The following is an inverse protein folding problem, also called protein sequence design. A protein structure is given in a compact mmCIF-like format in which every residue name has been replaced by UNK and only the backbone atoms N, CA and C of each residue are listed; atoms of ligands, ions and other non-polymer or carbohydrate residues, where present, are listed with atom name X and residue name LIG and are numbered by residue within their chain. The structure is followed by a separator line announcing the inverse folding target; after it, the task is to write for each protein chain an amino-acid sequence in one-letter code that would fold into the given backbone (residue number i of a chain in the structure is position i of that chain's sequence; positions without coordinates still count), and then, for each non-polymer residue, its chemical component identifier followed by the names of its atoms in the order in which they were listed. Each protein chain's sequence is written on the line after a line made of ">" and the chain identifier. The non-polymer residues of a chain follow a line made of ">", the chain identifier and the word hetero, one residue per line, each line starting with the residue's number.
data_IF_095473345015
#
_entry.id   IF_095473345015
#
_cell.length_a   1.000
_cell.length_b   1.000
_cell.length_c   1.000
_cell.angle_alpha   90.00
_cell.angle_beta   90.00
_cell.angle_gamma   90.00
#
_symmetry.space_group_name_H-M   'P 1'
#
loop_
_entity.id
_entity.type
_entity.pdbx_description
1 polymer ?
#
# COMPACT_ATOMS: atom_id res chain seq x y z
N UNK A 1 16.00 -19.12 -34.09
CA UNK A 1 16.91 -19.01 -32.45
C UNK A 1 16.56 -17.93 -31.95
N UNK A 2 15.78 -17.99 -31.25
CA UNK A 2 15.04 -16.68 -30.10
C UNK A 2 16.22 -16.11 -29.42
N UNK A 3 17.12 -15.00 -29.34
CA UNK A 3 17.66 -14.33 -28.35
C UNK A 3 16.80 -14.20 -27.18
N UNK A 4 17.09 -14.85 -25.72
CA UNK A 4 16.38 -14.76 -24.40
C UNK A 4 16.78 -12.78 -24.53
N UNK A 5 16.26 -12.21 -23.74
CA UNK A 5 16.40 -11.14 -23.65
C UNK A 5 16.69 -10.98 -22.16
N UNK A 6 17.81 -10.54 -21.30
CA UNK A 6 18.42 -10.81 -20.14
C UNK A 6 16.99 -9.85 -18.92
N UNK A 7 16.58 -10.70 -17.95
CA UNK A 7 15.98 -9.91 -16.80
C UNK A 7 16.82 -8.35 -16.28
N UNK A 8 16.10 -7.80 -16.67
CA UNK A 8 16.42 -6.65 -15.73
C UNK A 8 15.79 -5.94 -14.78
N UNK A 9 16.44 -6.37 -13.14
CA UNK A 9 16.23 -6.49 -12.26
C UNK A 9 16.18 -4.94 -12.06
N UNK A 10 14.99 -4.22 -11.34
CA UNK A 10 14.85 -2.61 -10.96
C UNK A 10 15.24 -2.63 -9.78
N UNK A 11 16.56 -2.04 -9.39
CA UNK A 11 16.88 -1.65 -8.05
C UNK A 11 16.17 -0.59 -7.46
N UNK A 12 14.93 -0.75 -6.49
CA UNK A 12 14.97 0.54 -6.03
C UNK A 12 15.36 1.32 -4.72
N UNK A 13 15.96 0.44 -4.55
CA UNK A 13 17.62 1.00 -3.46
C UNK A 13 18.26 2.15 -3.78
N UNK A 14 18.66 1.88 -5.14
CA UNK A 14 19.99 2.76 -6.06
C UNK A 14 19.57 4.27 -6.11
N UNK A 15 18.18 4.60 -6.06
CA UNK A 15 18.10 6.16 -5.69
C UNK A 15 17.62 6.77 -4.49
N UNK A 16 17.70 6.12 -3.52
CA UNK A 16 18.43 6.36 -1.68
C UNK A 16 19.29 7.04 -1.79
N UNK A 17 20.46 6.33 -2.23
CA UNK A 17 21.76 6.30 -1.55
C UNK A 17 22.20 7.61 -2.20
N UNK A 18 21.70 8.28 -3.35
CA UNK A 18 22.07 9.67 -4.04
C UNK A 18 21.23 10.73 -3.72
N UNK A 19 20.37 10.70 -2.50
CA UNK A 19 19.78 11.71 -1.41
C UNK A 19 20.90 12.10 -0.90
N UNK A 20 20.91 13.20 -1.02
CA UNK A 20 22.04 14.42 0.63
C UNK A 20 21.14 14.37 1.54
N UNK A 21 22.23 14.20 2.69
CA UNK A 21 21.59 14.22 4.07
C UNK A 21 20.82 15.04 4.45
N UNK A 22 19.99 14.44 5.22
CA UNK A 22 18.99 15.40 5.47
C UNK A 22 18.90 16.63 6.29
N UNK A 23 18.93 17.78 5.93
CA UNK A 23 19.19 19.12 6.73
C UNK A 23 19.17 18.62 8.44
N UNK A 24 20.33 19.07 8.93
CA UNK A 24 20.32 19.22 10.63
C UNK A 24 18.86 20.08 11.24
N UNK A 25 18.31 19.73 11.52
CA UNK A 25 17.57 20.54 12.66
C UNK A 25 17.58 21.70 13.10
N UNK A 26 17.24 22.64 12.73
CA UNK A 26 17.80 24.04 13.37
C UNK A 26 16.93 24.10 14.83
N UNK A 27 17.41 24.38 15.61
CA UNK A 27 16.46 24.18 17.28
C UNK A 27 16.18 25.71 17.59
N UNK A 28 16.20 26.74 16.88
CA UNK A 28 15.53 28.30 16.93
C UNK A 28 13.98 27.83 15.86
N UNK A 29 13.80 27.13 15.03
CA UNK A 29 12.96 26.74 14.42
C UNK A 29 12.10 25.92 14.85
N UNK A 30 12.57 25.12 15.79
CA UNK A 30 11.97 23.79 16.29
C UNK A 30 11.11 24.40 17.51
N UNK A 31 11.96 25.61 18.34
CA UNK A 31 11.13 26.18 19.07
C UNK A 31 9.94 26.75 19.23
N UNK A 32 9.91 27.48 18.03
CA UNK A 32 8.93 28.50 17.11
C UNK A 32 7.57 27.80 16.95
N UNK A 33 8.13 26.25 16.43
CA UNK A 33 6.69 25.65 16.10
C UNK A 33 6.58 24.79 17.62
N UNK A 34 6.77 24.48 18.44
CA UNK A 34 6.74 24.01 20.05
C UNK A 34 6.04 25.00 20.62
N UNK A 35 5.91 26.73 20.23
CA UNK A 35 5.29 27.33 20.87
C UNK A 35 4.15 27.59 19.95
N UNK A 36 3.83 28.09 18.86
CA UNK A 36 2.84 28.07 18.28
C UNK A 36 2.10 26.53 18.29
N UNK A 37 2.30 25.52 18.70
CA UNK A 37 1.47 24.12 18.49
C UNK A 37 1.27 24.09 20.16
N UNK A 38 1.62 25.05 20.91
CA UNK A 38 1.05 25.46 22.70
C UNK A 38 0.08 26.11 22.37
N UNK A 39 -0.15 27.31 21.61
CA UNK A 39 -1.48 28.33 20.92
C UNK A 39 -2.77 27.25 21.05
N UNK A 40 -2.23 26.00 20.32
CA UNK A 40 -3.67 25.41 19.27
C UNK A 40 -4.05 23.85 20.12
N UNK A 41 -3.70 24.10 21.22
CA UNK A 41 -4.09 23.15 22.40
C UNK A 41 -3.12 22.01 22.66
N UNK A 42 -1.76 22.18 22.04
CA UNK A 42 -1.28 21.06 22.51
C UNK A 42 -0.41 21.16 24.09
N UNK A 43 -1.18 20.91 24.85
CA UNK A 43 -0.59 19.92 25.77
C UNK A 43 0.42 19.15 26.27
N UNK A 44 1.95 19.24 26.59
CA UNK A 44 2.73 18.52 26.68
C UNK A 44 2.65 17.04 27.14
N UNK A 45 3.15 16.49 25.92
CA UNK A 45 3.31 14.84 26.24
C UNK A 45 3.80 14.28 27.92
N UNK A 46 2.83 13.56 28.03
CA UNK A 46 3.50 12.36 29.45
C UNK A 46 4.26 11.32 29.50
N UNK A 47 5.46 11.56 30.04
CA UNK A 47 6.28 10.60 30.59
C UNK A 47 6.18 9.34 29.94
N UNK A 48 7.07 8.82 29.60
CA UNK A 48 6.76 7.14 29.38
C UNK A 48 6.39 5.89 28.93
N UNK A 49 5.84 6.23 27.32
CA UNK A 49 5.91 5.30 26.56
C UNK A 49 6.22 5.48 24.88
N UNK A 50 7.89 4.83 25.15
CA UNK A 50 8.10 4.86 23.56
C UNK A 50 6.67 4.22 22.65
N UNK A 51 6.00 5.22 22.19
CA UNK A 51 5.14 4.18 21.09
C UNK A 51 5.83 4.89 20.15
N UNK A 52 6.30 3.35 19.81
CA UNK A 52 7.20 3.15 18.05
C UNK A 52 6.26 3.71 17.53
N UNK A 53 6.56 4.77 16.68
CA UNK A 53 6.05 5.45 15.21
C UNK A 53 4.99 4.62 14.60
N UNK A 54 5.79 2.95 14.32
CA UNK A 54 4.90 2.08 14.12
C UNK A 54 4.03 1.50 14.44
N UNK A 55 2.83 2.35 14.66
CA UNK A 55 1.78 1.82 15.07
C UNK A 55 1.30 1.17 13.70
N UNK A 56 1.79 0.25 13.17
CA UNK A 56 1.10 -0.51 12.36
C UNK A 56 -0.18 -0.20 12.40
N UNK A 57 -0.30 0.54 11.18
CA UNK A 57 -2.30 0.77 10.34
C UNK A 57 -2.61 -0.64 10.65
N UNK A 58 -3.50 -1.70 11.53
CA UNK A 58 -4.09 -2.43 10.94
C UNK A 58 -4.23 -2.85 9.88
N UNK A 59 -4.34 -2.77 9.01
CA UNK A 59 -4.80 -2.93 7.20
C UNK A 59 -5.80 -3.77 7.55
N UNK A 60 -6.89 -3.89 7.46
CA UNK A 60 -7.79 -4.51 8.14
C UNK A 60 -7.76 -6.24 7.37
N UNK A 61 -6.70 -6.60 6.20
CA UNK A 61 -6.49 -7.49 5.96
C UNK A 61 -5.04 -8.15 6.93
N UNK A 62 -5.58 -8.78 7.93
CA UNK A 62 -4.23 -9.80 8.48
C UNK A 62 -3.36 -10.53 7.84
N UNK A 63 -4.02 -10.90 6.67
CA UNK A 63 -3.14 -12.40 6.06
C UNK A 63 -2.67 -11.96 4.49
N UNK A 64 -1.73 -12.52 3.81
CA UNK A 64 -1.03 -12.35 2.53
C UNK A 64 -1.65 -13.56 2.04
N UNK A 65 -2.02 -13.75 0.45
CA UNK A 65 -2.32 -14.41 -0.46
C UNK A 65 -1.18 -14.23 -1.36
N UNK A 66 -0.46 -15.19 -1.60
CA UNK A 66 0.76 -15.36 -2.47
C UNK A 66 0.36 -16.32 -3.70
N UNK A 67 -0.39 -15.98 -5.01
CA UNK A 67 -0.20 -16.76 -6.26
C UNK A 67 0.15 -16.83 -7.48
N UNK A 68 0.61 -18.14 -7.61
CA UNK A 68 1.73 -18.14 -8.89
C UNK A 68 0.80 -18.33 -10.06
N UNK A 69 0.57 -17.19 -11.38
CA UNK A 69 -0.11 -17.19 -12.24
C UNK A 69 1.07 -17.17 -13.60
N UNK A 70 0.19 -17.28 -14.63
CA UNK A 70 1.20 -16.73 -15.79
C UNK A 70 1.52 -15.75 -16.25
N UNK A 71 1.61 -14.99 -17.16
CA UNK A 71 1.74 -13.46 -17.51
C UNK A 71 0.81 -13.52 -18.11
N UNK A 72 -0.03 -13.93 -19.28
CA UNK A 72 -1.31 -13.70 -19.24
C UNK A 72 -2.45 -13.58 -18.53
N UNK A 73 -2.69 -14.63 -17.47
CA UNK A 73 -3.50 -14.57 -16.68
C UNK A 73 -3.64 -13.20 -15.76
N UNK A 74 -2.01 -12.95 -15.32
CA UNK A 74 -2.07 -11.58 -14.75
C UNK A 74 -2.58 -10.51 -15.31
N UNK A 75 -1.97 -10.00 -16.93
CA UNK A 75 -2.50 -9.25 -17.78
C UNK A 75 -4.07 -9.25 -17.98
N UNK A 76 -4.90 -10.32 -17.84
CA UNK A 76 -6.32 -10.28 -17.77
C UNK A 76 -6.97 -9.86 -16.64
N UNK A 77 -6.50 -10.68 -15.77
CA UNK A 77 -7.04 -9.68 -14.05
C UNK A 77 -6.36 -8.66 -13.78
N UNK A 78 -5.73 -8.30 -13.84
CA UNK A 78 -5.59 -6.28 -14.33
C UNK A 78 -6.05 -5.82 -14.89
N UNK A 79 -6.24 -5.89 -16.31
CA UNK A 79 -7.07 -5.15 -17.18
C UNK A 79 -8.58 -5.61 -16.87
N UNK A 80 -9.13 -6.77 -16.05
CA UNK A 80 -10.90 -6.93 -15.62
C UNK A 80 -10.54 -5.98 -14.48
N UNK A 81 -10.00 -5.91 -13.48
CA UNK A 81 -9.84 -4.99 -12.50
C UNK A 81 -10.03 -3.89 -12.56
N UNK A 82 -9.55 -3.48 -13.44
CA UNK A 82 -9.47 -1.49 -13.80
C UNK A 82 -10.09 -1.47 -14.59
N UNK A 83 -11.30 -2.02 -15.23
CA UNK A 83 -12.03 -1.80 -14.96
C UNK A 83 -13.64 -1.26 -14.58
N UNK A 84 -13.33 -2.75 -13.42
CA UNK A 84 -14.04 -2.74 -12.43
C UNK A 84 -14.26 -2.09 -11.45
N UNK A 85 -12.40 -1.19 -11.20
CA UNK A 85 -12.24 -0.19 -9.96
C UNK A 85 -12.56 1.23 -10.58
N UNK A 86 -12.49 1.37 -12.02
CA UNK A 86 -13.01 2.68 -12.38
C UNK A 86 -14.60 2.88 -12.67
N UNK A 87 -15.16 1.89 -12.57
CA UNK A 87 -17.00 1.22 -12.66
C UNK A 87 -17.49 2.88 -11.56
N UNK A 88 -18.01 3.79 -11.16
CA UNK A 88 -18.34 4.18 -10.43
C UNK A 88 -19.81 3.58 -9.77
N UNK A 89 -20.32 3.07 -10.19
CA UNK A 89 -21.22 1.97 -9.32
C UNK A 89 -20.34 1.08 -8.78
N UNK A 90 -18.90 0.45 -8.91
CA UNK A 90 -18.81 -0.75 -8.03
C UNK A 90 -18.39 -0.43 -6.60
N UNK A 91 -18.44 -1.06 -6.20
CA UNK A 91 -17.93 -1.34 -4.27
C UNK A 91 -16.12 -1.59 -4.46
N UNK A 92 -15.52 -1.99 -5.88
CA UNK A 92 -14.36 -3.00 -5.66
C UNK A 92 -13.62 -1.49 -5.68
N UNK A 93 -12.69 -1.03 -4.81
CA UNK A 93 -11.57 -0.02 -5.19
C UNK A 93 -9.83 -1.03 -5.29
N UNK A 94 -9.92 -1.80 -5.31
CA UNK A 94 -8.08 -2.50 -5.64
C UNK A 94 -8.46 -3.89 -5.87
N UNK A 95 -7.06 -4.51 -6.32
CA UNK A 95 -7.13 -5.36 -7.03
C UNK A 95 -7.49 -7.17 -5.69
N UNK A 96 -6.98 -6.42 -4.46
CA UNK A 96 -6.88 -7.85 -3.76
C UNK A 96 -9.04 -7.83 -2.89
N UNK A 97 -9.22 -6.79 -3.51
CA UNK A 97 -10.98 -6.74 -3.15
C UNK A 97 -11.29 -6.97 -4.67
N UNK A 98 -11.28 -6.73 -5.55
CA UNK A 98 -11.02 -7.46 -6.79
C UNK A 98 -11.46 -9.03 -6.70
N UNK A 99 -10.31 -9.81 -6.59
CA UNK A 99 -9.98 -11.49 -6.12
C UNK A 99 -11.20 -11.97 -5.44
N UNK A 100 -11.33 -11.16 -4.20
CA UNK A 100 -12.00 -11.64 -3.10
C UNK A 100 -13.37 -11.77 -3.73
N UNK A 101 -14.21 -10.65 -4.73
CA UNK A 101 -14.58 -10.46 -5.66
C UNK A 101 -15.22 -11.42 -6.26
N UNK A 102 -14.58 -11.99 -7.22
CA UNK A 102 -14.00 -12.88 -8.12
C UNK A 102 -14.43 -14.19 -7.25
N UNK A 103 -13.44 -14.80 -6.58
CA UNK A 103 -13.98 -15.86 -5.23
C UNK A 103 -15.52 -15.76 -4.77
N UNK A 104 -16.07 -14.65 -4.26
CA UNK A 104 -17.42 -14.63 -3.75
C UNK A 104 -18.33 -14.94 -5.20
N UNK A 105 -18.32 -14.16 -6.14
CA UNK A 105 -19.31 -14.23 -7.53
C UNK A 105 -19.21 -16.18 -8.08
N UNK A 106 -17.69 -16.52 -8.16
CA UNK A 106 -17.87 -17.89 -7.92
C UNK A 106 -18.99 -18.91 -6.86
N UNK A 107 -18.89 -18.82 -5.65
CA UNK A 107 -18.99 -19.53 -4.80
C UNK A 107 -20.91 -18.89 -4.89
N UNK A 108 -20.86 -18.10 -5.13
CA UNK A 108 -23.05 -17.67 -5.08
C UNK A 108 -23.52 -18.75 -6.53
N UNK A 109 -22.49 -18.34 -7.90
CA UNK A 109 -23.18 -19.24 -8.64
C UNK A 109 -22.90 -20.64 -8.88
N UNK A 110 -21.80 -21.22 -7.87
CA UNK A 110 -21.46 -22.57 -8.00
C UNK A 110 -22.77 -22.97 -7.28
N UNK A 111 -23.46 -22.64 -6.52
CA UNK A 111 -24.52 -22.86 -5.65
C UNK A 111 -25.82 -22.98 -6.54
N UNK A 112 -25.59 -22.76 -7.39
CA UNK A 112 -27.10 -23.23 -8.83
C UNK A 112 -26.93 -24.00 -9.61
N UNK A 113 -25.49 -25.44 -8.79
CA UNK A 113 -25.36 -26.21 -10.19
C UNK A 113 -25.13 -27.86 -9.68
N UNK A 114 -26.19 -27.48 -8.13
CA UNK A 114 -25.71 -29.04 -7.21
C UNK A 114 -27.21 -29.40 -6.99
#
# INVERSE_FOLDING_TARGET
>A
MSDIRPAIKLDFMSGIETLSPRPKVNALTTQASVQAGREVGFSERGVGSKLDGRKLRSRGANIQLNIKITEQEKAEILHDASELIQDPQSSVTNIGEFVVFAVNFYRLHRAGSL
#
